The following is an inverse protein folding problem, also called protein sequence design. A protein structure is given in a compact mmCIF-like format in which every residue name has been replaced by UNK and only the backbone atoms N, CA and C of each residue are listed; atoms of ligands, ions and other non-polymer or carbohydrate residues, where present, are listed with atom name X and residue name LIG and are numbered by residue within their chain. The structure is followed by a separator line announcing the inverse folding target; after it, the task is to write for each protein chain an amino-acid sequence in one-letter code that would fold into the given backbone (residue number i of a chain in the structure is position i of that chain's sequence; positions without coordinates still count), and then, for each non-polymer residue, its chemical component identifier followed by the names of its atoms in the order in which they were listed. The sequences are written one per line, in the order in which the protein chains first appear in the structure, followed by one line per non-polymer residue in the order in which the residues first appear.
data_IF_805947319329
#
_entry.id   IF_805947319329
#
_cell.length_a   1.000
_cell.length_b   1.000
_cell.length_c   1.000
_cell.angle_alpha   90.00
_cell.angle_beta   90.00
_cell.angle_gamma   90.00
#
_symmetry.space_group_name_H-M   'P 1'
#
loop_
_entity.id
_entity.type
_entity.pdbx_description
1 polymer ?
#
# COMPACT_ATOMS: atom_id res chain seq x y z
N UNK A 1 -48.98 30.23 -19.96
CA UNK A 1 -47.69 31.47 -19.75
C UNK A 1 -46.70 30.25 -20.05
N UNK A 2 -46.36 29.99 -21.60
CA UNK A 2 -45.45 30.71 -22.19
C UNK A 2 -44.15 30.57 -21.54
N UNK A 3 -43.00 30.71 -22.37
CA UNK A 3 -42.99 30.54 -24.00
C UNK A 3 -41.28 29.78 -24.40
N UNK A 4 -41.67 29.68 -25.83
CA UNK A 4 -40.60 29.34 -26.85
C UNK A 4 -39.24 29.24 -26.49
N UNK A 5 -38.21 28.71 -26.75
CA UNK A 5 -37.35 28.99 -28.08
C UNK A 5 -36.61 27.89 -28.42
N UNK A 6 -37.06 27.16 -29.13
CA UNK A 6 -36.76 27.71 -30.97
C UNK A 6 -35.17 27.69 -30.41
N UNK A 7 -33.86 26.46 -31.26
CA UNK A 7 -33.65 25.83 -32.30
C UNK A 7 -32.53 26.31 -33.05
N UNK A 8 -31.83 25.39 -33.39
CA UNK A 8 -30.93 25.42 -34.34
C UNK A 8 -29.33 26.11 -33.77
N UNK A 9 -28.09 25.68 -34.67
CA UNK A 9 -28.10 24.32 -35.59
C UNK A 9 -26.77 24.40 -36.05
N UNK A 10 -25.66 23.20 -36.03
CA UNK A 10 -24.03 23.42 -36.98
C UNK A 10 -22.91 23.67 -36.28
N UNK A 11 -22.27 22.85 -35.91
CA UNK A 11 -21.37 22.13 -36.62
C UNK A 11 -20.65 20.96 -36.27
N UNK A 12 -20.92 19.74 -37.03
CA UNK A 12 -19.58 18.89 -37.54
C UNK A 12 -19.47 19.39 -39.00
N UNK A 13 -18.36 18.60 -39.65
CA UNK A 13 -16.92 18.22 -38.79
C UNK A 13 -15.92 18.59 -39.33
N UNK A 14 -14.43 17.99 -39.03
CA UNK A 14 -13.65 17.34 -39.99
C UNK A 14 -12.40 17.24 -38.90
N UNK A 15 -11.75 16.28 -38.41
CA UNK A 15 -11.08 15.10 -38.92
C UNK A 15 -9.44 15.13 -38.77
N UNK A 16 -9.13 14.39 -37.75
CA UNK A 16 -7.91 14.42 -37.60
C UNK A 16 -7.44 12.33 -36.63
N UNK A 17 -7.60 11.87 -37.58
CA UNK A 17 -7.43 10.29 -38.39
C UNK A 17 -6.09 10.56 -37.23
N UNK A 18 -6.01 10.19 -35.66
CA UNK A 18 -4.60 9.21 -35.57
C UNK A 18 -5.07 7.87 -35.02
N UNK A 19 -4.85 6.67 -35.46
CA UNK A 19 -4.97 4.96 -35.42
C UNK A 19 -4.85 5.06 -33.79
N UNK A 20 -5.10 3.60 -33.35
CA UNK A 20 -4.84 2.75 -32.73
C UNK A 20 -3.36 2.51 -31.82
N UNK A 21 -3.21 2.34 -30.80
CA UNK A 21 -2.33 1.67 -30.29
C UNK A 21 -2.21 2.53 -28.81
N UNK A 22 -2.20 2.00 -27.78
CA UNK A 22 -1.78 0.88 -27.18
C UNK A 22 -2.68 0.78 -25.93
N UNK A 23 -3.23 -0.90 -25.14
CA UNK A 23 -2.71 -1.18 -24.38
C UNK A 23 -3.15 -0.77 -23.04
N UNK A 24 -3.69 -1.36 -22.25
CA UNK A 24 -4.47 -1.32 -21.07
C UNK A 24 -2.79 -1.61 -20.13
N UNK A 25 -2.58 -0.60 -19.74
CA UNK A 25 -1.65 -0.71 -18.16
C UNK A 25 -2.48 -0.60 -17.49
N UNK A 26 -3.03 -1.55 -17.27
CA UNK A 26 -3.63 -1.74 -15.47
C UNK A 26 -3.14 -0.68 -14.76
N UNK A 27 -3.64 -0.09 -14.43
CA UNK A 27 -3.51 0.75 -12.97
C UNK A 27 -3.04 -0.25 -12.11
N UNK A 28 -2.27 -0.74 -11.73
CA UNK A 28 -1.90 -1.60 -10.82
C UNK A 28 -2.11 -0.52 -9.46
N UNK A 29 -3.14 -1.08 -8.84
CA UNK A 29 -3.97 -0.50 -7.94
C UNK A 29 -3.60 -1.51 -6.95
N UNK A 30 -2.07 -1.87 -6.66
CA UNK A 30 -1.38 -2.62 -5.81
C UNK A 30 -1.82 -1.81 -4.80
N UNK A 31 -2.72 -1.86 -3.88
CA UNK A 31 -3.69 -1.11 -2.95
C UNK A 31 -2.49 -1.68 -1.66
N UNK A 32 -1.74 -0.95 -1.34
CA UNK A 32 -1.10 -1.11 -0.13
C UNK A 32 -1.92 -1.92 0.54
N UNK A 33 -2.00 -3.16 0.85
CA UNK A 33 -2.56 -4.22 1.35
C UNK A 33 -1.79 -4.29 2.56
N UNK A 34 -2.21 -3.80 4.01
CA UNK A 34 -2.09 -4.52 5.19
C UNK A 34 -1.00 -4.11 5.90
N UNK A 35 -1.38 -2.67 6.24
CA UNK A 35 -1.69 -1.50 7.41
C UNK A 35 -2.93 -1.94 8.58
N UNK A 36 -2.93 -3.09 8.85
CA UNK A 36 -4.37 -3.32 9.49
C UNK A 36 -3.76 -2.58 11.16
N UNK A 37 -4.42 -1.13 11.04
CA UNK A 37 -3.69 -0.17 12.39
C UNK A 37 -4.29 -0.86 13.99
N UNK A 38 -4.17 -2.27 14.32
CA UNK A 38 -4.37 -2.49 15.96
C UNK A 38 -3.66 -1.25 16.67
N UNK A 39 -4.16 -0.47 16.99
CA UNK A 39 -3.57 0.84 17.65
C UNK A 39 -4.02 0.48 19.43
N UNK A 40 -2.58 -0.97 19.59
CA UNK A 40 -2.94 -1.20 21.33
C UNK A 40 -1.39 -0.21 21.20
N UNK A 41 -1.65 1.00 22.06
CA UNK A 41 -1.02 2.28 21.83
C UNK A 41 0.41 2.50 21.52
N UNK A 42 1.73 1.03 21.58
CA UNK A 42 2.84 1.49 20.90
C UNK A 42 2.93 0.27 20.30
N UNK A 43 2.04 -0.64 19.59
CA UNK A 43 2.48 -1.32 18.51
C UNK A 43 1.96 -1.32 16.95
N UNK A 44 3.37 -1.44 15.84
CA UNK A 44 2.98 -1.57 14.85
C UNK A 44 2.99 -2.44 13.92
N UNK A 45 2.20 -3.37 13.25
CA UNK A 45 1.67 -4.18 12.23
C UNK A 45 2.33 -4.17 11.19
N UNK A 46 2.87 -5.59 10.87
CA UNK A 46 3.25 -4.89 8.94
C UNK A 46 2.36 -6.40 8.32
N UNK A 47 1.88 -6.57 7.60
CA UNK A 47 1.35 -8.03 7.05
C UNK A 47 1.24 -7.56 5.69
N UNK A 48 2.33 -8.72 4.50
CA UNK A 48 2.01 -8.38 3.00
C UNK A 48 2.93 -9.74 2.29
N UNK A 49 2.08 -10.51 1.48
CA UNK A 49 1.87 -11.80 0.78
C UNK A 49 3.40 -11.54 0.09
N UNK A 50 4.11 -11.99 -0.39
CA UNK A 50 5.22 -11.51 -1.32
C UNK A 50 5.12 -13.31 -1.80
N UNK A 51 5.94 -13.49 -3.20
CA UNK A 51 5.96 -14.61 -4.17
C UNK A 51 6.82 -15.80 -3.61
N UNK A 52 7.68 -15.38 -3.08
CA UNK A 52 8.79 -16.18 -2.38
C UNK A 52 8.67 -15.92 -0.54
N UNK A 53 9.60 -16.75 0.08
CA UNK A 53 9.39 -16.84 1.53
C UNK A 53 11.30 -16.12 1.54
N UNK A 54 11.91 -16.15 0.69
CA UNK A 54 13.54 -15.28 0.48
C UNK A 54 12.85 -14.10 0.60
N UNK A 55 11.92 -13.33 -0.26
CA UNK A 55 11.96 -11.91 -0.61
C UNK A 55 11.12 -11.72 0.84
N UNK A 56 10.13 -12.12 1.47
CA UNK A 56 9.08 -11.98 2.96
C UNK A 56 10.71 -11.81 4.24
N UNK A 57 11.81 -12.94 4.27
CA UNK A 57 12.62 -12.89 4.94
C UNK A 57 13.65 -11.39 4.90
N UNK A 58 13.76 -11.05 3.44
CA UNK A 58 14.84 -9.86 3.26
C UNK A 58 13.71 -8.76 3.69
N UNK A 59 12.68 -8.99 3.76
CA UNK A 59 11.75 -7.29 4.03
C UNK A 59 11.90 -7.44 5.69
N UNK A 60 11.72 -8.99 6.16
CA UNK A 60 11.46 -8.87 7.75
C UNK A 60 12.89 -8.51 8.51
N UNK A 61 13.98 -8.87 7.69
CA UNK A 61 15.50 -7.70 7.92
C UNK A 61 15.15 -6.68 7.99
N UNK A 62 14.56 -6.22 6.67
CA UNK A 62 14.62 -4.48 6.39
C UNK A 62 13.69 -3.88 7.11
N UNK A 63 12.51 -4.44 7.59
CA UNK A 63 11.90 -4.14 8.78
C UNK A 63 12.51 -3.59 9.55
N UNK A 64 12.91 -4.80 10.63
CA UNK A 64 13.87 -5.24 11.78
C UNK A 64 15.17 -3.97 11.86
N UNK A 65 15.98 -3.84 10.88
CA UNK A 65 17.05 -2.46 11.01
C UNK A 65 16.21 -1.45 11.14
N UNK A 66 15.12 -1.18 10.04
CA UNK A 66 14.31 0.02 10.27
C UNK A 66 14.17 0.40 11.75
N UNK A 67 13.49 -0.58 12.74
CA UNK A 67 13.11 -0.87 14.02
C UNK A 67 14.03 -0.59 14.92
N UNK A 68 15.21 -1.08 14.97
CA UNK A 68 16.56 -0.89 15.44
C UNK A 68 16.76 0.35 15.34
N UNK A 69 16.79 1.32 14.05
CA UNK A 69 16.98 2.83 14.14
C UNK A 69 16.40 3.76 14.48
N UNK A 70 14.87 3.06 15.08
CA UNK A 70 14.05 3.94 15.66
C UNK A 70 14.00 3.69 17.02
N UNK A 71 14.00 2.44 17.75
CA UNK A 71 13.67 2.01 19.24
C UNK A 71 15.28 2.70 20.06
N UNK A 72 14.53 3.32 20.75
CA UNK A 72 15.24 3.68 22.20
C UNK A 72 15.83 2.86 23.23
N UNK A 73 14.90 1.62 23.32
CA UNK A 73 14.55 0.62 23.91
C UNK A 73 14.30 -0.59 23.30
N UNK A 74 14.88 -2.16 23.65
CA UNK A 74 14.74 -2.84 22.13
C UNK A 74 13.40 -3.29 22.58
N UNK A 75 13.09 -2.89 21.07
CA UNK A 75 11.15 -3.50 20.42
C UNK A 75 11.12 -5.06 20.47
N UNK A 76 9.84 -5.28 21.01
CA UNK A 76 9.28 -6.68 20.73
C UNK A 76 9.08 -6.97 19.55
N UNK A 77 9.74 -7.90 18.49
CA UNK A 77 9.38 -8.47 17.63
C UNK A 77 8.75 -9.74 16.83
N UNK A 78 7.59 -9.65 17.03
CA UNK A 78 7.08 -11.27 16.63
C UNK A 78 6.38 -11.12 15.13
N UNK A 79 7.53 -12.16 14.38
CA UNK A 79 7.23 -12.09 13.36
C UNK A 79 6.88 -13.53 12.69
N UNK A 80 5.62 -14.03 11.81
CA UNK A 80 5.28 -15.13 11.31
C UNK A 80 5.14 -15.13 10.14
N UNK A 81 6.25 -16.07 9.46
CA UNK A 81 6.28 -16.70 8.11
C UNK A 81 5.24 -17.71 7.54
N UNK A 82 4.08 -17.62 6.53
CA UNK A 82 3.21 -18.62 6.35
C UNK A 82 3.04 -18.72 4.80
N UNK A 83 3.14 -20.10 4.56
CA UNK A 83 2.66 -20.01 2.78
C UNK A 83 1.01 -20.28 2.95
N UNK A 84 0.53 -19.61 1.97
CA UNK A 84 -0.59 -18.95 1.91
C UNK A 84 -1.45 -19.62 0.16
N UNK A 85 -2.39 -19.34 -0.37
CA UNK A 85 -2.45 -19.98 -1.75
C UNK A 85 -2.28 -18.54 -2.57
N UNK A 86 -1.61 -17.73 -2.07
CA UNK A 86 -1.17 -16.40 -3.19
C UNK A 86 0.38 -16.39 -3.09
N UNK A 87 0.46 -17.15 -2.30
CA UNK A 87 2.42 -17.40 -1.84
C UNK A 87 2.33 -17.19 -0.51
N UNK A 88 3.61 -16.42 0.20
CA UNK A 88 4.05 -16.17 1.42
C UNK A 88 3.59 -14.95 2.05
N UNK A 89 2.91 -15.32 3.12
CA UNK A 89 2.71 -13.92 4.01
C UNK A 89 3.53 -13.86 5.22
N UNK A 90 3.94 -12.62 5.29
CA UNK A 90 5.25 -12.41 6.23
C UNK A 90 3.73 -11.18 7.22
N UNK A 91 3.42 -11.51 8.25
CA UNK A 91 2.85 -11.06 9.87
C UNK A 91 4.08 -10.67 10.20
N UNK A 92 3.91 -9.32 10.52
CA UNK A 92 5.32 -8.93 12.06
C UNK A 92 4.70 -8.07 12.56
N UNK A 93 4.83 -8.05 14.38
CA UNK A 93 4.06 -7.34 15.34
C UNK A 93 5.41 -6.58 15.56
N UNK A 94 5.43 -5.09 15.90
CA UNK A 94 6.55 -3.70 16.56
C UNK A 94 5.91 -3.64 17.39
N UNK A 95 6.41 -3.98 18.99
CA UNK A 95 5.75 -3.05 19.79
C UNK A 95 7.05 -2.50 20.62
N UNK A 96 7.01 -1.26 20.22
CA UNK A 96 7.87 -0.31 20.88
C UNK A 96 7.37 -0.04 22.16
N UNK A 97 8.39 0.54 23.58
CA UNK A 97 8.26 1.48 24.48
C UNK A 97 7.43 2.34 24.45
N UNK A 98 7.74 3.18 23.60
CA UNK A 98 6.72 4.35 23.11
C UNK A 98 6.32 4.67 21.81
N UNK A 99 5.16 5.13 22.11
CA UNK A 99 3.78 5.55 20.89
C UNK A 99 4.85 6.67 19.74
N UNK A 100 5.48 7.53 20.07
CA UNK A 100 6.24 8.11 19.19
C UNK A 100 7.50 7.21 18.09
N UNK A 101 8.08 6.49 18.60
CA UNK A 101 8.73 5.43 18.20
C UNK A 101 8.03 4.80 17.14
N UNK A 102 6.34 4.23 17.44
CA UNK A 102 5.64 3.46 17.05
C UNK A 102 5.32 4.30 15.51
N UNK A 103 4.98 5.58 16.03
CA UNK A 103 4.64 6.53 15.08
C UNK A 103 5.80 6.88 14.20
N UNK A 104 7.01 6.95 14.10
CA UNK A 104 8.38 7.36 13.30
C UNK A 104 8.48 6.13 12.89
N UNK A 105 8.54 5.27 13.41
CA UNK A 105 8.56 3.45 12.31
C UNK A 105 7.66 3.46 11.29
N UNK A 106 6.11 3.54 11.58
CA UNK A 106 5.39 3.82 10.70
C UNK A 106 5.18 4.86 9.35
N UNK A 107 5.95 5.85 9.99
CA UNK A 107 5.97 7.40 8.71
C UNK A 107 6.90 6.43 7.85
N UNK A 108 8.46 5.82 8.75
CA UNK A 108 9.11 5.11 7.64
C UNK A 108 8.51 3.78 6.72
N UNK A 109 7.03 3.63 6.85
CA UNK A 109 6.79 2.18 5.73
C UNK A 109 5.79 2.93 5.09
N UNK A 110 5.77 4.20 4.53
CA UNK A 110 5.15 4.99 3.60
C UNK A 110 6.76 5.02 2.18
#
# INVERSE_FOLDING_TARGET
MSDVTMSSKSTQPLHSINKCGAEETAACCCVDVGTIMDNTDCTASYLHVFETEAQAKEMLQTLTERARGVESEPCEINSKIEKVDDGVELKVDFTFSCQAETMIFQLGLR
#
